data_IF_767418427479
#
_entry.id   IF_767418427479
#
_cell.length_a   1.000
_cell.length_b   1.000
_cell.length_c   1.000
_cell.angle_alpha   90.00
_cell.angle_beta   90.00
_cell.angle_gamma   90.00
#
_symmetry.space_group_name_H-M   'P 1'
#
loop_
_entity.id
_entity.type
_entity.pdbx_description
1 polymer ?
#
# COMPACT_ATOMS: atom_id res chain seq x y z
N UNK A 1 26.04 51.45 -24.23
CA UNK A 1 27.26 50.35 -23.94
C UNK A 1 26.72 50.21 -22.34
N UNK A 2 25.65 49.09 -22.09
CA UNK A 2 25.49 48.42 -20.77
C UNK A 2 25.91 47.25 -20.54
N UNK A 3 26.56 46.70 -19.68
CA UNK A 3 27.33 45.33 -19.36
C UNK A 3 26.78 44.88 -18.43
N UNK A 4 25.85 43.43 -19.23
CA UNK A 4 25.23 43.15 -18.31
C UNK A 4 25.81 42.36 -17.13
N UNK A 5 25.73 42.43 -15.87
CA UNK A 5 26.39 41.62 -15.19
C UNK A 5 26.30 40.24 -14.76
N UNK A 6 26.56 39.25 -15.72
CA UNK A 6 26.31 37.54 -15.19
C UNK A 6 26.88 37.26 -14.16
N UNK A 7 25.99 37.33 -12.57
CA UNK A 7 26.06 36.63 -11.85
C UNK A 7 26.63 35.20 -11.78
N UNK A 8 27.96 34.40 -11.60
CA UNK A 8 27.91 33.22 -11.28
C UNK A 8 26.79 32.09 -10.52
N UNK A 9 26.32 31.41 -11.03
CA UNK A 9 24.75 30.73 -11.05
C UNK A 9 25.74 29.60 -9.96
N UNK A 10 26.13 29.93 -8.80
CA UNK A 10 26.66 28.85 -7.89
C UNK A 10 25.56 27.80 -7.36
N UNK A 11 25.49 26.56 -8.24
CA UNK A 11 24.73 25.57 -8.02
C UNK A 11 25.43 25.12 -6.77
N UNK A 12 25.19 24.92 -5.53
CA UNK A 12 25.42 24.36 -4.32
C UNK A 12 24.74 23.02 -4.61
N UNK A 13 25.84 22.25 -5.21
CA UNK A 13 25.99 20.86 -4.99
C UNK A 13 25.54 20.16 -3.21
N UNK A 14 24.75 20.13 -2.53
CA UNK A 14 24.26 20.15 -1.09
C UNK A 14 25.12 18.78 -1.47
N UNK A 15 25.88 18.23 -0.88
CA UNK A 15 26.23 16.69 -0.47
C UNK A 15 25.36 16.07 -0.01
N UNK A 16 24.49 15.21 -0.81
CA UNK A 16 23.80 13.76 -0.58
C UNK A 16 23.68 13.35 1.19
N UNK A 17 24.88 13.45 1.59
CA UNK A 17 24.81 12.88 2.90
C UNK A 17 24.81 14.24 3.89
N UNK A 18 24.53 15.41 3.65
CA UNK A 18 23.97 16.33 4.21
C UNK A 18 22.52 16.37 4.28
N UNK A 19 21.76 15.96 3.04
CA UNK A 19 20.55 15.77 3.13
C UNK A 19 19.87 14.84 4.15
N UNK A 20 21.06 13.48 3.64
CA UNK A 20 20.15 12.38 4.49
C UNK A 20 21.05 11.89 5.94
N UNK A 21 22.12 12.68 5.83
CA UNK A 21 22.38 12.55 7.45
C UNK A 21 21.45 12.75 8.65
N UNK A 22 20.72 13.91 8.60
CA UNK A 22 19.89 14.40 9.81
C UNK A 22 18.72 13.30 9.98
N UNK A 23 18.17 12.82 8.79
CA UNK A 23 17.18 11.64 8.97
C UNK A 23 18.02 10.16 9.45
N UNK A 24 19.00 9.23 8.92
CA UNK A 24 19.78 8.50 9.57
C UNK A 24 19.93 8.80 11.52
N UNK A 25 20.18 10.08 11.71
CA UNK A 25 20.57 10.20 13.08
C UNK A 25 19.56 10.18 13.74
N UNK A 26 18.17 10.20 13.10
CA UNK A 26 16.86 11.01 13.76
C UNK A 26 16.63 9.13 13.67
N UNK A 27 16.84 7.93 12.78
CA UNK A 27 16.21 7.05 12.56
C UNK A 27 17.23 6.60 13.70
N UNK A 28 18.23 5.95 14.14
CA UNK A 28 19.05 5.81 14.78
C UNK A 28 18.65 6.07 16.28
N UNK A 29 18.43 7.11 16.54
CA UNK A 29 17.82 7.75 17.65
C UNK A 29 16.46 7.26 18.28
N UNK A 30 15.63 7.65 17.38
CA UNK A 30 14.28 6.53 17.34
C UNK A 30 14.20 5.38 17.83
N UNK A 31 15.02 4.33 17.47
CA UNK A 31 15.08 2.95 17.63
C UNK A 31 15.98 2.44 18.83
N UNK A 32 16.75 3.41 19.10
CA UNK A 32 17.64 3.77 20.32
C UNK A 32 16.77 4.12 21.49
N UNK A 33 16.14 5.03 21.19
CA UNK A 33 15.10 5.53 22.08
C UNK A 33 13.85 4.17 22.22
N UNK A 34 13.26 3.56 21.50
CA UNK A 34 12.39 2.42 21.42
C UNK A 34 12.82 1.41 22.07
N UNK A 35 14.55 0.61 21.28
CA UNK A 35 14.77 -0.17 22.37
C UNK A 35 15.27 -0.07 24.32
N UNK A 36 15.42 1.20 24.35
CA UNK A 36 15.63 1.59 25.63
C UNK A 36 14.50 1.82 26.46
N UNK A 37 13.41 1.99 25.95
CA UNK A 37 11.66 1.90 26.34
C UNK A 37 11.53 0.86 27.25
N UNK A 38 11.32 -0.12 25.52
CA UNK A 38 11.02 -1.26 25.71
C UNK A 38 11.53 -2.35 26.94
N UNK A 39 12.94 -2.11 27.15
CA UNK A 39 13.77 -2.97 27.97
C UNK A 39 13.82 -2.33 29.47
N UNK A 40 13.82 -1.04 29.56
CA UNK A 40 13.85 -0.36 30.66
C UNK A 40 12.15 -0.12 31.30
N UNK A 41 11.29 -0.55 30.84
CA UNK A 41 9.70 -0.52 31.11
C UNK A 41 9.55 -2.47 31.38
N UNK A 42 10.36 -3.39 31.34
CA UNK A 42 10.33 -4.49 30.66
C UNK A 42 8.87 -5.12 29.99
N UNK A 43 8.58 -4.17 29.14
CA UNK A 43 7.58 -4.58 28.49
C UNK A 43 7.67 -6.15 27.58
N UNK A 44 6.65 -6.56 28.18
CA UNK A 44 6.41 -8.01 27.33
C UNK A 44 6.22 -8.35 25.54
N UNK A 45 7.28 -8.72 24.74
CA UNK A 45 6.78 -8.85 23.66
C UNK A 45 5.91 -9.14 22.66
N UNK A 46 4.49 -9.28 23.21
CA UNK A 46 3.60 -9.61 23.31
C UNK A 46 2.51 -8.36 23.03
N UNK A 47 2.80 -7.56 23.89
CA UNK A 47 2.42 -6.18 23.99
C UNK A 47 3.52 -5.09 22.89
N UNK A 48 4.89 -5.00 23.12
CA UNK A 48 5.56 -4.23 22.22
C UNK A 48 6.93 -5.08 22.08
N UNK A 49 7.38 -5.48 20.59
CA UNK A 49 8.57 -5.93 20.63
C UNK A 49 9.82 -5.03 20.69
N UNK A 50 11.12 -5.72 21.01
CA UNK A 50 11.94 -4.74 20.94
C UNK A 50 12.44 -4.37 19.33
N UNK A 51 13.09 -3.57 19.00
CA UNK A 51 14.06 -3.45 17.70
C UNK A 51 14.99 -4.54 17.20
N UNK A 52 15.73 -4.66 18.51
CA UNK A 52 16.56 -6.10 18.28
C UNK A 52 15.96 -7.58 18.15
N UNK A 53 14.50 -7.97 19.20
CA UNK A 53 14.21 -8.99 18.77
C UNK A 53 12.96 -9.14 17.36
N UNK A 54 12.93 -8.07 16.43
CA UNK A 54 12.19 -8.51 15.51
C UNK A 54 12.91 -8.39 14.88
N UNK A 55 14.29 -7.51 14.22
CA UNK A 55 15.45 -7.84 13.63
C UNK A 55 15.98 -9.83 13.62
N UNK A 56 15.91 -9.84 15.01
CA UNK A 56 16.41 -11.47 15.56
C UNK A 56 15.48 -12.66 14.78
N UNK A 57 14.01 -12.39 14.87
CA UNK A 57 12.99 -12.58 14.20
C UNK A 57 12.51 -13.09 13.27
N UNK A 58 13.26 -11.77 12.08
CA UNK A 58 13.06 -11.80 10.71
C UNK A 58 14.36 -12.51 10.16
N UNK A 59 15.67 -12.63 10.91
CA UNK A 59 16.71 -13.55 10.37
C UNK A 59 16.35 -14.68 10.44
N UNK A 60 15.79 -15.32 11.74
CA UNK A 60 15.04 -16.77 12.09
C UNK A 60 14.30 -16.98 11.10
N UNK A 61 13.27 -16.23 10.80
CA UNK A 61 11.81 -16.57 10.03
C UNK A 61 12.27 -16.20 8.41
N UNK A 62 13.14 -15.85 8.18
CA UNK A 62 13.67 -15.37 6.57
C UNK A 62 12.98 -16.13 5.59
N UNK A 63 12.95 -17.69 5.44
CA UNK A 63 12.27 -18.30 4.67
C UNK A 63 11.28 -18.37 4.59
N UNK A 64 10.50 -18.31 5.82
CA UNK A 64 8.80 -18.17 5.78
C UNK A 64 8.10 -17.01 5.35
N UNK A 65 8.89 -15.96 5.93
CA UNK A 65 8.73 -14.53 5.36
C UNK A 65 8.73 -14.47 3.90
N UNK A 66 9.47 -15.12 3.53
CA UNK A 66 9.90 -14.64 1.70
C UNK A 66 8.64 -15.88 1.11
N UNK A 67 8.28 -16.60 1.62
CA UNK A 67 7.65 -17.54 1.02
C UNK A 67 5.74 -17.34 0.98
N UNK A 68 5.80 -16.31 2.21
CA UNK A 68 4.14 -15.96 2.72
C UNK A 68 4.17 -14.33 2.25
N UNK A 69 5.43 -12.93 1.62
CA UNK A 69 5.30 -12.48 0.90
C UNK A 69 5.15 -12.63 -0.83
N UNK A 70 5.61 -13.71 -1.22
CA UNK A 70 5.66 -14.18 -2.48
C UNK A 70 3.75 -14.74 -3.19
N UNK A 71 3.18 -15.01 -1.74
CA UNK A 71 1.86 -15.49 -1.97
C UNK A 71 0.99 -14.90 -2.43
N UNK A 72 1.50 -13.31 -1.14
CA UNK A 72 0.59 -12.42 -0.83
C UNK A 72 1.09 -11.31 -1.62
N UNK A 73 2.27 -10.90 -2.69
CA UNK A 73 2.36 -10.63 -3.65
C UNK A 73 1.86 -10.79 -4.76
N UNK A 74 1.94 -12.28 -5.09
CA UNK A 74 0.92 -13.07 -6.26
C UNK A 74 -0.56 -13.02 -6.32
N UNK A 75 -1.25 -13.07 -4.97
CA UNK A 75 -2.49 -12.57 -4.98
C UNK A 75 -3.17 -11.19 -5.11
N UNK A 76 -2.05 -9.72 -5.03
CA UNK A 76 -2.02 -8.78 -5.21
C UNK A 76 -2.04 -7.87 -6.71
N UNK A 77 -0.81 -9.06 -7.61
CA UNK A 77 -0.64 -8.69 -8.51
C UNK A 77 -1.58 -9.30 -9.69
N UNK A 78 -2.03 -10.55 -8.63
CA UNK A 78 -3.29 -11.62 -9.54
C UNK A 78 -4.89 -9.93 -9.65
N UNK A 79 -4.97 -9.73 -8.93
CA UNK A 79 -6.25 -8.81 -8.62
C UNK A 79 -6.14 -7.66 -8.99
N UNK A 80 -4.96 -6.87 -8.91
CA UNK A 80 -4.40 -5.53 -9.43
C UNK A 80 -4.45 -6.07 -11.04
N UNK A 81 -4.63 -6.85 -11.84
CA UNK A 81 -4.40 -7.12 -13.15
C UNK A 81 -5.93 -7.09 -13.80
N UNK A 82 -6.61 -8.42 -13.11
CA UNK A 82 -8.08 -8.53 -13.24
C UNK A 82 -8.76 -7.37 -12.52
N UNK A 83 -8.66 -6.28 -11.83
CA UNK A 83 -9.44 -5.38 -11.09
C UNK A 83 -9.35 -4.25 -12.40
N UNK A 84 -8.14 -4.27 -12.71
CA UNK A 84 -7.34 -3.10 -13.91
C UNK A 84 -8.44 -3.12 -15.42
N UNK A 85 -8.42 -4.69 -15.98
CA UNK A 85 -8.85 -5.24 -16.85
C UNK A 85 -10.60 -4.94 -16.85
N UNK A 86 -10.83 -5.81 -15.45
CA UNK A 86 -12.34 -4.97 -15.07
C UNK A 86 -13.29 -3.38 -15.32
N UNK A 87 -12.31 -3.02 -14.32
CA UNK A 87 -12.16 -1.91 -14.13
C UNK A 87 -12.40 -0.89 -15.36
N UNK A 88 -11.44 -0.89 -16.52
CA UNK A 88 -11.43 -0.23 -17.80
C UNK A 88 -12.37 -0.55 -18.68
N UNK A 89 -12.83 -2.01 -18.64
CA UNK A 89 -13.71 -2.50 -19.84
C UNK A 89 -15.20 -2.02 -19.80
N UNK A 90 -15.64 -2.12 -17.93
CA UNK A 90 -16.82 -1.73 -17.60
C UNK A 90 -16.51 -0.27 -17.73
N UNK A 91 -15.80 0.75 -17.55
CA UNK A 91 -15.46 2.06 -17.50
C UNK A 91 -15.95 2.49 -19.08
N UNK A 92 -15.58 2.18 -20.17
CA UNK A 92 -15.67 2.15 -21.77
C UNK A 92 -16.98 1.16 -21.96
N UNK A 93 -18.09 0.54 -21.55
CA UNK A 93 -19.28 0.47 -21.21
C UNK A 93 -20.19 1.13 -20.89
N UNK A 94 -19.69 2.04 -19.67
CA UNK A 94 -20.46 2.96 -18.86
C UNK A 94 -20.28 4.06 -20.11
N UNK A 95 -19.40 4.96 -20.51
CA UNK A 95 -19.23 5.98 -21.32
C UNK A 95 -19.87 6.07 -22.48
N UNK A 96 -19.98 4.44 -23.24
CA UNK A 96 -20.08 4.35 -24.61
C UNK A 96 -22.41 4.42 -24.38
N UNK A 97 -22.50 4.24 -22.81
CA UNK A 97 -24.37 3.81 -22.78
C UNK A 97 -24.26 4.85 -21.53
N UNK A 98 -24.84 6.29 -21.73
CA UNK A 98 -25.11 6.70 -20.76
C UNK A 98 -26.06 6.80 -19.67
N UNK A 99 -27.06 6.36 -19.77
CA UNK A 99 -28.36 5.32 -19.31
C UNK A 99 -27.89 4.83 -18.35
N UNK A 100 -26.75 3.55 -18.66
CA UNK A 100 -26.05 2.70 -17.51
C UNK A 100 -25.06 3.23 -16.66
N UNK A 101 -24.13 4.04 -17.15
CA UNK A 101 -23.68 5.50 -16.35
C UNK A 101 -23.96 6.23 -15.05
N UNK A 102 -25.44 6.49 -15.49
CA UNK A 102 -26.11 7.38 -14.42
C UNK A 102 -26.85 6.11 -13.77
N UNK A 103 -27.20 5.00 -13.66
CA UNK A 103 -27.32 4.01 -13.12
C UNK A 103 -26.45 3.12 -12.30
N UNK A 104 -25.32 2.83 -12.98
CA UNK A 104 -24.21 2.21 -12.15
C UNK A 104 -23.47 2.64 -11.59
N UNK A 105 -22.71 3.92 -11.44
CA UNK A 105 -22.10 4.99 -10.75
C UNK A 105 -22.41 5.26 -9.70
N UNK A 106 -23.07 5.25 -9.33
CA UNK A 106 -24.30 5.66 -7.61
C UNK A 106 -24.36 4.16 -7.00
N UNK A 107 -24.28 3.61 -7.58
CA UNK A 107 -24.42 1.78 -6.92
C UNK A 107 -22.80 1.34 -6.58
N UNK A 108 -21.95 1.58 -7.53
CA UNK A 108 -20.75 1.60 -7.43
C UNK A 108 -19.78 2.18 -6.37
N UNK A 109 -20.42 3.33 -6.29
CA UNK A 109 -20.03 4.44 -5.02
C UNK A 109 -20.68 3.73 -3.21
N UNK A 110 -21.78 3.39 -3.43
CA UNK A 110 -22.16 2.46 -2.46
C UNK A 110 -21.61 1.73 -1.98
N UNK A 111 -21.69 0.38 -3.00
CA UNK A 111 -20.62 -0.75 -2.97
C UNK A 111 -19.14 -0.64 -2.82
N UNK A 112 -18.83 0.81 -3.04
CA UNK A 112 -17.64 1.15 -2.54
C UNK A 112 -17.43 1.44 -0.97
N UNK A 113 -18.94 1.89 -0.36
CA UNK A 113 -18.90 2.38 0.79
C UNK A 113 -19.04 1.13 1.81
N UNK A 114 -18.99 0.03 1.33
CA UNK A 114 -19.10 -1.26 2.04
C UNK A 114 -17.66 -1.32 2.80
N UNK A 115 -18.01 -1.54 4.43
CA UNK A 115 -16.96 -2.01 4.91
C UNK A 115 -15.54 -3.09 4.46
N UNK A 116 -14.69 -3.55 4.21
CA UNK A 116 -13.82 -4.16 3.44
C UNK A 116 -13.93 -5.32 4.04
N UNK A 117 -13.68 -5.44 5.53
CA UNK A 117 -13.70 -6.50 6.50
C UNK A 117 -14.54 -7.43 6.74
N UNK A 118 -15.98 -6.55 5.99
CA UNK A 118 -17.25 -7.23 6.08
C UNK A 118 -16.95 -7.87 4.89
N UNK A 119 -16.87 -7.95 3.88
CA UNK A 119 -16.38 -8.48 2.53
C UNK A 119 -15.25 -9.64 2.97
N UNK A 120 -14.51 -9.42 3.16
CA UNK A 120 -13.31 -10.40 4.03
C UNK A 120 -14.21 -11.28 4.59
N UNK A 121 -14.61 -11.15 5.57
CA UNK A 121 -15.37 -11.83 7.05
C UNK A 121 -16.74 -12.94 6.15
N UNK A 122 -17.55 -12.32 4.69
CA UNK A 122 -18.70 -13.17 4.05
C UNK A 122 -17.59 -14.06 2.94
N UNK A 123 -16.39 -13.80 2.47
CA UNK A 123 -15.39 -14.30 1.73
C UNK A 123 -14.39 -15.32 2.34
N UNK A 124 -14.02 -15.08 3.22
CA UNK A 124 -13.58 -16.08 4.35
C UNK A 124 -14.80 -17.40 4.77
N UNK A 125 -15.89 -16.78 5.07
CA UNK A 125 -16.74 -18.05 5.56
C UNK A 125 -17.41 -18.95 4.07
N UNK A 126 -17.27 -18.61 2.83
CA UNK A 126 -17.85 -18.81 1.56
C UNK A 126 -16.78 -20.09 1.48
N UNK A 127 -15.21 -19.18 1.03
CA UNK A 127 -14.48 -20.03 0.35
C UNK A 127 -13.41 -20.68 1.59
N UNK A 128 -13.62 -20.78 2.78
CA UNK A 128 -12.13 -20.85 3.65
C UNK A 128 -11.38 -19.77 3.71
N UNK A 129 -10.93 -19.63 5.39
CA UNK A 129 -9.54 -19.07 5.55
C UNK A 129 -8.35 -19.24 4.43
N UNK A 130 -8.20 -20.56 4.75
CA UNK A 130 -6.99 -21.27 3.89
C UNK A 130 -6.56 -21.02 2.33
N UNK A 131 -8.18 -20.63 1.44
CA UNK A 131 -8.13 -20.07 0.43
C UNK A 131 -7.28 -19.25 -0.21
N UNK A 132 -6.65 -18.91 -0.99
CA UNK A 132 -6.20 -18.07 -1.75
C UNK A 132 -7.23 -17.00 -2.81
N UNK A 133 -8.39 -17.61 -3.18
CA UNK A 133 -9.03 -17.12 -3.74
C UNK A 133 -10.23 -15.88 -3.14
N UNK A 134 -10.33 -15.53 -1.47
CA UNK A 134 -11.16 -14.31 -0.90
C UNK A 134 -9.97 -13.40 -1.25
N UNK A 135 -8.75 -13.69 -0.90
CA UNK A 135 -7.23 -12.43 -0.93
C UNK A 135 -7.67 -12.00 -2.63
N UNK A 136 -7.42 -12.76 -3.71
CA UNK A 136 -7.50 -12.16 -5.15
C UNK A 136 -8.69 -11.73 -5.25
N UNK A 137 -10.52 -12.09 -5.14
CA UNK A 137 -11.45 -11.13 -5.26
C UNK A 137 -11.29 -9.96 -4.15
N UNK A 138 -10.59 -10.13 -3.27
CA UNK A 138 -10.39 -8.61 -2.88
C UNK A 138 -10.25 -7.79 -2.87
N UNK A 139 -8.83 -7.79 -3.62
CA UNK A 139 -7.94 -6.78 -4.19
C UNK A 139 -8.61 -6.38 -5.82
N UNK A 140 -9.33 -7.64 -6.14
CA UNK A 140 -9.65 -7.00 -7.41
C UNK A 140 -10.86 -6.30 -7.29
N UNK A 141 -11.97 -6.58 -6.23
CA UNK A 141 -12.68 -5.85 -6.25
C UNK A 141 -12.67 -3.91 -5.81
N UNK A 142 -11.33 -4.03 -5.05
CA UNK A 142 -10.54 -2.47 -4.82
C UNK A 142 -9.89 -2.04 -5.60
N UNK A 143 -9.60 -2.57 -6.56
CA UNK A 143 -8.96 -2.04 -7.70
C UNK A 143 -9.72 -2.13 -8.89
N UNK A 144 -10.74 -2.49 -8.76
CA UNK A 144 -12.33 -2.56 -9.70
C UNK A 144 -12.81 -1.25 -9.26
N UNK A 145 -13.23 -0.82 -8.64
CA UNK A 145 -13.79 0.20 -8.03
C UNK A 145 -13.02 1.45 -8.22
N UNK A 146 -11.90 1.08 -7.86
CA UNK A 146 -10.83 2.92 -7.77
C UNK A 146 -10.74 3.20 -9.50
N UNK A 147 -10.47 2.10 -10.13
CA UNK A 147 -10.38 2.23 -12.01
C UNK A 147 -11.63 2.57 -12.59
N UNK A 148 -12.78 2.30 -11.97
CA UNK A 148 -14.19 2.47 -12.86
C UNK A 148 -14.20 3.61 -12.09
N UNK A 149 -14.35 4.42 -11.37
CA UNK A 149 -14.54 5.28 -11.06
C UNK A 149 -14.19 6.68 -11.12
N UNK A 150 -12.31 6.32 -11.71
CA UNK A 150 -11.47 7.42 -12.16
C UNK A 150 -11.03 6.99 -13.65
N UNK A 151 -11.90 6.47 -14.36
CA UNK A 151 -11.91 6.32 -15.81
C UNK A 151 -13.09 6.88 -16.05
N UNK A 152 -14.72 6.84 -15.56
CA UNK A 152 -15.36 6.98 -15.47
C UNK A 152 -15.92 8.33 -15.52
N UNK A 153 -14.60 9.25 -14.76
CA UNK A 153 -14.60 10.99 -14.89
C UNK A 153 -13.83 11.60 -15.35
N UNK A 154 -12.42 10.71 -16.18
CA UNK A 154 -11.54 11.11 -16.83
C UNK A 154 -12.36 11.52 -18.62
#
# INVERSE_FOLDING_TARGET
MSGVNSAPNVSRKVSRVRQIGPAIVFGVAFLALWESAVRGFDLKPYFLAAPSKIGEQFFKNYSRIWEASTVSGGNALVGLVVGTILGVAMSFILSRYRFLGELVTPLAIALNAIPIFVLVAILNNMYSITSEIPRRVMVTLVVYFIVLVNVAKG
#
